data_IF_173487001166
#
_entry.id   IF_173487001166
#
_cell.length_a   1.000
_cell.length_b   1.000
_cell.length_c   1.000
_cell.angle_alpha   90.00
_cell.angle_beta   90.00
_cell.angle_gamma   90.00
#
_symmetry.space_group_name_H-M   'P 1'
#
loop_
_entity.id
_entity.type
_entity.pdbx_description
1 polymer ?
#
# COMPACT_ATOMS: atom_id res chain seq x y z
N UNK A 1 -12.14 20.51 0.27
CA UNK A 1 -13.00 20.13 -1.05
C UNK A 1 -13.82 18.99 -0.41
N UNK A 2 -15.00 19.18 -1.00
CA UNK A 2 -16.04 18.56 -0.96
C UNK A 2 -15.80 16.94 -0.73
N UNK A 3 -15.38 16.13 0.20
CA UNK A 3 -15.19 14.81 0.23
C UNK A 3 -16.09 14.08 -0.78
N UNK A 4 -15.59 13.09 -1.74
CA UNK A 4 -16.38 12.62 -2.48
C UNK A 4 -17.73 11.33 -2.06
N UNK A 5 -18.40 10.71 -2.58
CA UNK A 5 -19.59 9.94 -1.82
C UNK A 5 -19.08 8.75 -1.86
N UNK A 6 -17.85 8.35 -2.84
CA UNK A 6 -17.26 6.63 -2.52
C UNK A 6 -16.07 6.76 -1.23
N UNK A 7 -15.60 7.91 -0.93
CA UNK A 7 -14.04 8.00 0.11
C UNK A 7 -14.31 6.77 1.59
N UNK A 8 -15.78 7.22 1.91
CA UNK A 8 -16.19 6.62 2.77
C UNK A 8 -16.17 5.22 2.89
N UNK A 9 -16.51 5.25 1.53
CA UNK A 9 -16.90 3.53 1.41
C UNK A 9 -15.44 3.08 1.08
N UNK A 10 -14.42 3.70 0.37
CA UNK A 10 -12.78 3.23 -0.29
C UNK A 10 -11.96 2.77 1.48
N UNK A 11 -12.04 3.84 2.43
CA UNK A 11 -11.86 3.93 3.93
C UNK A 11 -12.50 2.67 4.20
N UNK A 12 -13.60 2.30 4.01
CA UNK A 12 -13.93 0.89 5.29
C UNK A 12 -13.40 -0.34 4.38
N UNK A 13 -12.68 -0.21 3.29
CA UNK A 13 -12.29 -1.53 1.94
C UNK A 13 -10.62 -1.14 2.48
N UNK A 14 -10.03 -0.16 3.05
CA UNK A 14 -9.06 0.26 3.21
C UNK A 14 -8.68 -0.59 4.52
N UNK A 15 -9.56 -0.27 5.35
CA UNK A 15 -9.11 -1.00 7.10
C UNK A 15 -9.30 -2.59 7.43
N UNK A 16 -10.23 -3.19 6.14
CA UNK A 16 -10.21 -4.36 6.02
C UNK A 16 -9.40 -5.11 5.28
N UNK A 17 -8.62 -4.40 4.35
CA UNK A 17 -7.41 -4.87 3.72
C UNK A 17 -6.12 -5.16 4.74
N UNK A 18 -5.93 -3.68 4.89
CA UNK A 18 -5.00 -3.29 5.76
C UNK A 18 -4.89 -4.23 7.71
N UNK A 19 -6.10 -4.73 7.50
CA UNK A 19 -6.09 -5.85 9.10
C UNK A 19 -5.53 -6.76 8.32
N UNK A 20 -5.72 -7.89 6.94
CA UNK A 20 -5.25 -9.27 6.11
C UNK A 20 -3.87 -8.65 6.41
N UNK A 21 -3.14 -7.60 5.62
CA UNK A 21 -1.75 -7.34 5.91
C UNK A 21 -1.03 -7.40 6.82
N UNK A 22 -1.97 -6.49 7.52
CA UNK A 22 -1.50 -6.91 9.10
C UNK A 22 -0.67 -8.18 9.85
N UNK A 23 -1.80 -9.17 9.79
CA UNK A 23 -1.61 -10.49 9.84
C UNK A 23 -0.69 -10.90 9.13
N UNK A 24 -0.78 -11.16 7.96
CA UNK A 24 0.25 -11.39 7.21
C UNK A 24 1.92 -11.26 7.74
N UNK A 25 1.83 -9.94 7.69
CA UNK A 25 3.25 -9.25 8.05
C UNK A 25 3.69 -9.97 9.70
N UNK A 26 2.91 -10.17 10.30
CA UNK A 26 3.50 -10.49 12.16
C UNK A 26 3.95 -12.18 11.60
N UNK A 27 2.47 -12.83 10.82
CA UNK A 27 2.72 -14.68 11.14
C UNK A 27 3.92 -14.77 10.35
N UNK A 28 4.10 -14.18 8.90
CA UNK A 28 5.06 -14.48 7.98
C UNK A 28 6.51 -14.23 8.88
N UNK A 29 6.93 -13.48 9.82
CA UNK A 29 8.23 -13.38 10.37
C UNK A 29 8.62 -14.20 11.35
N UNK A 30 6.78 -14.56 12.02
CA UNK A 30 7.43 -15.73 13.17
C UNK A 30 7.04 -17.48 12.12
N UNK A 31 7.14 -17.85 10.78
CA UNK A 31 7.27 -18.84 10.40
C UNK A 31 8.33 -18.78 9.67
N UNK A 32 8.97 -17.50 9.06
CA UNK A 32 10.27 -17.53 8.69
C UNK A 32 11.34 -18.07 9.47
N UNK A 33 11.09 -18.30 11.51
CA UNK A 33 12.16 -18.68 11.62
C UNK A 33 11.99 -20.07 11.62
N UNK A 34 11.63 -20.82 11.18
CA UNK A 34 11.47 -22.59 10.76
C UNK A 34 10.86 -22.79 9.23
N UNK A 35 11.55 -22.38 8.11
CA UNK A 35 10.91 -22.75 7.32
C UNK A 35 10.80 -24.25 6.75
N UNK A 36 11.09 -25.24 7.78
CA UNK A 36 11.01 -26.91 7.56
C UNK A 36 9.76 -27.22 8.08
N UNK A 37 9.38 -26.90 9.04
CA UNK A 37 8.06 -26.80 9.65
C UNK A 37 7.02 -26.14 9.35
N UNK A 38 6.92 -24.76 8.43
CA UNK A 38 6.31 -24.09 7.84
C UNK A 38 6.08 -24.91 6.43
N UNK A 39 6.86 -25.49 6.04
CA UNK A 39 6.81 -26.12 4.90
C UNK A 39 6.22 -27.95 4.64
N UNK A 40 6.43 -28.67 5.85
CA UNK A 40 5.59 -29.64 6.36
C UNK A 40 4.14 -29.09 6.90
N UNK A 41 3.68 -27.88 7.73
CA UNK A 41 2.73 -27.64 7.84
C UNK A 41 1.57 -27.38 6.38
N UNK A 42 2.41 -26.52 5.57
CA UNK A 42 1.83 -26.38 4.39
C UNK A 42 1.43 -27.70 3.51
N UNK A 43 2.12 -28.79 3.77
CA UNK A 43 2.02 -30.21 3.15
C UNK A 43 0.87 -30.61 4.17
N UNK A 44 0.47 -31.10 5.17
CA UNK A 44 -0.71 -31.36 5.93
C UNK A 44 -1.90 -30.37 5.99
N UNK A 45 -1.69 -28.84 5.51
CA UNK A 45 -2.73 -28.07 4.98
C UNK A 45 -3.32 -28.56 3.61
N UNK A 46 -2.64 -29.22 2.73
CA UNK A 46 -2.76 -29.60 1.85
C UNK A 46 -3.71 -31.00 2.04
N UNK A 47 -3.43 -31.90 2.79
CA UNK A 47 -4.51 -32.97 3.44
C UNK A 47 -5.66 -32.41 3.63
N UNK A 48 -5.25 -31.26 4.72
CA UNK A 48 -6.98 -30.91 5.57
C UNK A 48 -8.48 -30.63 4.81
N UNK A 49 -9.61 -31.43 5.47
CA UNK A 49 -10.73 -31.04 5.34
C UNK A 49 -11.76 -30.37 5.81
N UNK A 50 -11.10 -28.91 6.72
CA UNK A 50 -11.64 -28.25 7.71
C UNK A 50 -12.62 -27.41 6.63
N UNK A 51 -13.57 -26.87 6.86
CA UNK A 51 -14.47 -26.22 6.00
C UNK A 51 -13.88 -24.67 5.74
N UNK A 52 -12.94 -24.67 6.13
CA UNK A 52 -12.32 -23.13 6.09
C UNK A 52 -10.97 -23.18 5.39
N UNK A 53 -10.63 -24.72 5.24
CA UNK A 53 -9.17 -24.34 4.92
C UNK A 53 -9.10 -24.74 3.05
N UNK A 54 -8.71 -23.89 2.39
CA UNK A 54 -8.70 -24.00 1.17
C UNK A 54 -7.01 -24.20 0.81
N UNK A 55 -6.86 -25.21 0.64
CA UNK A 55 -5.66 -25.72 -0.13
C UNK A 55 -5.08 -25.49 -1.12
N UNK A 56 -5.61 -24.64 -1.87
CA UNK A 56 -6.02 -24.09 -3.74
C UNK A 56 -6.44 -22.75 -3.09
N UNK A 57 -5.44 -21.29 -3.45
CA UNK A 57 -5.62 -20.13 -2.98
C UNK A 57 -6.54 -19.50 -4.05
N UNK A 58 -7.71 -20.57 -4.93
CA UNK A 58 -8.21 -20.30 -6.05
C UNK A 58 -9.39 -19.99 -5.05
N UNK A 59 -9.65 -18.80 -6.20
CA UNK A 59 -11.37 -18.18 -5.75
C UNK A 59 -12.36 -18.76 -6.69
N UNK A 60 -13.68 -19.99 -5.70
CA UNK A 60 -14.62 -20.41 -6.77
C UNK A 60 -15.89 -19.08 -6.59
N UNK A 61 -16.07 -18.71 -8.13
CA UNK A 61 -17.28 -17.59 -7.92
C UNK A 61 -18.47 -17.99 -7.89
N UNK A 62 -18.93 -19.25 -7.20
CA UNK A 62 -19.99 -19.60 -6.67
C UNK A 62 -20.53 -20.04 -5.14
N UNK A 63 -18.73 -19.44 -4.63
CA UNK A 63 -19.00 -19.03 -3.41
C UNK A 63 -19.64 -18.57 -2.24
N UNK A 64 -19.99 -19.14 -1.09
CA UNK A 64 -20.74 -17.92 -0.40
C UNK A 64 -19.52 -17.09 0.70
N UNK A 65 -19.04 -16.24 -0.12
CA UNK A 65 -17.95 -15.49 -0.08
C UNK A 65 -17.98 -14.29 1.21
N UNK A 66 -19.16 -14.04 1.81
CA UNK A 66 -19.56 -13.73 2.87
C UNK A 66 -19.69 -14.43 4.34
N UNK A 67 -20.21 -15.60 4.57
CA UNK A 67 -19.52 -16.50 5.41
C UNK A 67 -18.42 -16.91 5.44
N UNK A 68 -17.64 -17.25 4.50
CA UNK A 68 -16.28 -17.23 4.16
C UNK A 68 -15.39 -16.64 4.92
N UNK A 69 -15.29 -15.19 4.55
CA UNK A 69 -15.01 -13.97 4.66
C UNK A 69 -14.85 -13.98 6.61
N UNK A 70 -16.39 -13.73 6.61
CA UNK A 70 -16.76 -14.03 8.06
C UNK A 70 -16.05 -15.42 8.96
N UNK A 71 -15.79 -16.05 8.37
CA UNK A 71 -15.42 -17.23 9.03
C UNK A 71 -14.00 -17.09 9.26
N UNK A 72 -13.22 -16.44 8.38
CA UNK A 72 -11.98 -16.18 8.35
C UNK A 72 -11.39 -14.65 9.35
N UNK A 73 -12.31 -13.93 9.64
CA UNK A 73 -12.36 -12.68 10.01
C UNK A 73 -12.66 -13.18 11.60
N UNK A 74 -13.41 -14.04 11.99
CA UNK A 74 -13.85 -14.73 13.36
C UNK A 74 -12.31 -15.12 13.71
N UNK A 75 -12.01 -15.84 12.72
CA UNK A 75 -10.41 -17.00 13.09
C UNK A 75 -9.13 -16.05 13.56
N UNK A 76 -9.33 -14.59 12.76
CA UNK A 76 -8.51 -13.90 12.89
C UNK A 76 -8.33 -12.65 13.98
N UNK A 77 -9.39 -12.70 14.31
CA UNK A 77 -9.73 -12.06 15.78
C UNK A 77 -9.27 -12.72 16.97
N UNK A 78 -8.16 -14.04 17.18
CA UNK A 78 -7.66 -14.30 17.82
C UNK A 78 -6.72 -14.56 17.42
N UNK A 79 -5.65 -14.24 19.09
CA UNK A 79 -4.25 -14.01 18.79
C UNK A 79 -3.59 -15.48 18.81
N UNK A 80 -2.83 -14.76 17.78
CA UNK A 80 -2.06 -16.77 18.00
C UNK A 80 -1.00 -16.86 18.57
N UNK A 81 -0.55 -17.59 19.54
CA UNK A 81 0.06 -18.41 20.91
C UNK A 81 1.07 -19.20 20.49
N UNK A 82 1.34 -19.88 19.37
CA UNK A 82 2.17 -20.94 18.63
C UNK A 82 2.57 -20.91 17.17
N UNK A 83 3.45 -21.34 16.96
CA UNK A 83 3.79 -21.25 15.64
C UNK A 83 2.59 -21.77 14.59
N UNK A 84 1.95 -23.37 15.08
CA UNK A 84 0.18 -23.67 14.33
C UNK A 84 -0.50 -22.87 13.78
N UNK A 85 -0.81 -22.01 15.16
CA UNK A 85 -1.75 -20.51 15.02
C UNK A 85 -1.39 -19.52 14.19
N UNK A 86 -0.09 -18.99 14.05
CA UNK A 86 0.80 -18.24 13.17
C UNK A 86 0.67 -19.22 11.79
N UNK A 87 0.79 -20.02 11.91
CA UNK A 87 0.57 -21.23 10.35
C UNK A 87 -0.39 -20.51 9.60
N UNK A 88 -1.90 -21.04 10.06
CA UNK A 88 -2.76 -20.89 10.13
C UNK A 88 -3.52 -19.56 9.84
N UNK A 89 -3.50 -18.03 10.53
CA UNK A 89 -3.78 -17.03 10.65
C UNK A 89 -2.96 -16.45 9.48
N UNK A 90 -1.78 -16.95 8.70
CA UNK A 90 -1.06 -16.29 7.22
C UNK A 90 -1.91 -16.96 6.35
N UNK A 91 -2.42 -18.26 6.41
CA UNK A 91 -3.56 -18.88 5.53
C UNK A 91 -4.61 -18.33 5.47
N UNK A 92 -5.20 -18.04 6.55
CA UNK A 92 -6.75 -16.84 6.55
C UNK A 92 -6.64 -15.62 6.19
N UNK A 93 -5.41 -15.16 6.20
CA UNK A 93 -4.97 -13.30 6.16
C UNK A 93 -5.06 -13.94 4.02
N UNK A 94 -4.09 -14.60 3.59
CA UNK A 94 -3.59 -14.24 2.60
C UNK A 94 -5.04 -14.88 1.68
N UNK A 95 -5.96 -16.06 2.43
CA UNK A 95 -7.35 -16.28 1.51
C UNK A 95 -8.33 -15.31 1.13
N UNK A 96 -8.57 -14.63 2.66
CA UNK A 96 -9.01 -13.78 2.74
C UNK A 96 -8.57 -12.22 1.68
N UNK A 97 -7.72 -12.17 2.00
CA UNK A 97 -7.21 -10.91 1.01
C UNK A 97 -7.13 -10.83 -0.48
N UNK A 98 -7.51 -12.78 -1.06
CA UNK A 98 -7.49 -12.87 -2.41
C UNK A 98 -9.18 -12.86 -2.50
N UNK A 99 -10.10 -13.19 -1.71
CA UNK A 99 -11.32 -13.38 -1.78
C UNK A 99 -12.39 -12.02 -1.62
N UNK A 100 -11.65 -11.05 -1.22
CA UNK A 100 -12.02 -9.44 -0.98
C UNK A 100 -11.39 -8.54 -1.79
N UNK A 101 -10.70 -9.25 -2.69
CA UNK A 101 -10.03 -8.33 -3.61
C UNK A 101 -11.49 -8.78 -4.98
N UNK A 102 -11.88 -9.90 -4.93
CA UNK A 102 -11.99 -10.67 -6.12
C UNK A 102 -13.89 -9.89 -6.00
N UNK A 103 -14.39 -10.04 -5.32
CA UNK A 103 -15.88 -10.11 -4.37
C UNK A 103 -16.27 -8.23 -4.29
N UNK A 104 -14.79 -8.23 -3.54
CA UNK A 104 -15.29 -6.57 -2.60
C UNK A 104 -14.96 -5.44 -3.26
N UNK A 105 -13.12 -5.70 -3.58
CA UNK A 105 -12.68 -4.61 -4.25
C UNK A 105 -12.72 -4.40 -5.73
N UNK A 106 -12.07 -5.65 -6.05
CA UNK A 106 -12.79 -5.32 -7.91
C UNK A 106 -13.61 -4.70 -8.47
N UNK A 107 -15.41 -5.76 -8.13
CA UNK A 107 -16.45 -4.79 -8.60
C UNK A 107 -16.09 -3.59 -7.51
N UNK A 108 -15.74 -2.57 -6.70
CA UNK A 108 -15.87 -1.21 -6.02
C UNK A 108 -14.65 -0.33 -6.93
N UNK A 109 -13.79 -0.92 -7.87
CA UNK A 109 -13.07 -0.67 -8.61
C UNK A 109 -13.75 -0.47 -9.68
N UNK A 110 -13.95 -1.32 -10.08
CA UNK A 110 -15.04 -1.09 -11.51
C UNK A 110 -16.05 -0.31 -11.31
N UNK A 111 -17.17 0.17 -10.43
CA UNK A 111 -18.30 0.93 -10.39
C UNK A 111 -17.49 2.57 -9.86
N UNK A 112 -16.46 2.46 -9.21
CA UNK A 112 -16.17 3.90 -8.83
C UNK A 112 -14.65 4.51 -9.69
N UNK A 113 -14.60 3.92 -10.47
CA UNK A 113 -12.88 3.97 -11.59
C UNK A 113 -11.73 4.01 -10.83
N UNK A 114 -10.62 5.12 -11.74
CA UNK A 114 -9.19 5.31 -11.74
C UNK A 114 -9.17 5.75 -9.82
N UNK A 115 -10.44 6.85 -9.94
CA UNK A 115 -9.66 7.85 -8.59
C UNK A 115 -10.26 7.18 -7.16
N UNK A 116 -11.06 6.04 -7.51
CA UNK A 116 -11.65 4.98 -6.03
C UNK A 116 -10.15 4.10 -6.16
N UNK A 117 -9.42 3.45 -7.06
CA UNK A 117 -8.14 2.94 -7.02
C UNK A 117 -6.96 3.50 -6.31
N UNK A 118 -6.73 4.65 -7.03
CA UNK A 118 -5.65 5.33 -6.17
C UNK A 118 -5.61 6.01 -5.26
N UNK A 119 -6.66 6.00 -4.83
CA UNK A 119 -7.18 6.82 -3.16
C UNK A 119 -7.17 5.56 -2.39
N UNK A 120 -7.70 4.18 -2.71
CA UNK A 120 -7.88 3.08 -2.46
C UNK A 120 -6.42 2.70 -1.38
N UNK A 121 -5.16 2.51 -2.77
CA UNK A 121 -3.84 2.22 -2.64
C UNK A 121 -3.18 3.42 -2.00
N UNK A 122 -3.16 4.87 -1.92
CA UNK A 122 -2.31 5.59 -1.26
C UNK A 122 -3.36 5.43 0.32
N UNK A 123 -4.21 5.30 0.26
CA UNK A 123 -4.58 5.13 2.14
C UNK A 123 -4.60 3.61 2.86
N UNK A 124 -4.52 2.53 1.72
CA UNK A 124 -3.93 1.35 2.06
C UNK A 124 -2.42 1.29 2.71
N UNK A 125 -1.69 2.08 1.79
CA UNK A 125 -0.05 1.85 1.93
C UNK A 125 0.14 2.85 3.43
N UNK A 126 -0.37 4.01 3.49
CA UNK A 126 -0.41 5.02 4.88
C UNK A 126 -0.76 4.19 6.24
N UNK A 127 -2.02 2.91 5.88
CA UNK A 127 -2.42 2.11 7.03
C UNK A 127 -1.33 1.27 7.22
N UNK A 128 -0.97 0.74 6.20
CA UNK A 128 -0.12 -0.28 6.68
C UNK A 128 0.90 0.00 6.86
N UNK A 129 1.90 1.14 6.41
CA UNK A 129 3.37 1.81 6.93
C UNK A 129 3.34 2.02 8.15
N UNK A 130 1.84 2.58 8.87
CA UNK A 130 1.78 3.28 9.93
C UNK A 130 1.83 1.95 10.96
N UNK A 131 1.19 0.59 10.52
CA UNK A 131 1.31 -0.62 11.35
C UNK A 131 2.04 -1.33 11.60
N UNK A 132 2.86 -0.92 10.50
CA UNK A 132 4.53 -1.80 10.34
C UNK A 132 5.88 -0.63 11.24
N UNK A 133 5.30 0.74 11.04
CA UNK A 133 6.16 1.39 11.79
C UNK A 133 5.82 0.74 13.43
N UNK A 134 4.84 0.73 14.39
CA UNK A 134 4.25 0.24 15.68
C UNK A 134 4.86 -1.80 15.70
N UNK A 135 5.45 -2.06 14.71
CA UNK A 135 5.56 -3.60 15.02
C UNK A 135 7.05 -3.16 15.56
N UNK A 136 7.62 -4.44 16.23
CA UNK A 136 8.89 -3.76 17.23
C UNK A 136 9.82 -4.54 16.12
N UNK A 137 11.06 -3.53 15.79
CA UNK A 137 11.96 -3.72 14.60
C UNK A 137 13.08 -4.79 15.77
N UNK A 138 12.42 -5.54 15.78
CA UNK A 138 13.27 -6.66 16.44
C UNK A 138 13.62 -7.85 14.99
N UNK A 139 14.78 -7.74 14.40
CA UNK A 139 15.38 -8.23 13.41
C UNK A 139 15.54 -7.75 11.78
N UNK A 140 14.65 -6.29 11.45
CA UNK A 140 14.83 -5.93 10.32
C UNK A 140 15.77 -5.08 9.69
N UNK A 141 16.58 -5.33 10.43
CA UNK A 141 18.08 -4.67 10.17
C UNK A 141 19.35 -5.01 11.05
N UNK A 142 19.98 -6.15 10.51
CA UNK A 142 21.20 -6.48 11.02
C UNK A 142 22.06 -6.76 10.23
N UNK A 143 22.02 -6.52 8.85
CA UNK A 143 22.96 -6.79 8.13
C UNK A 143 22.95 -5.83 6.81
N UNK A 144 22.48 -4.88 6.71
CA UNK A 144 22.57 -3.22 5.78
C UNK A 144 23.80 -2.69 6.14
N UNK A 145 24.31 -3.23 5.32
CA UNK A 145 25.87 -2.21 5.70
C UNK A 145 25.82 -0.69 5.52
N UNK A 146 25.62 -0.22 6.98
CA UNK A 146 25.56 1.08 6.94
C UNK A 146 26.35 2.28 6.64
N UNK A 147 26.21 2.55 5.21
CA UNK A 147 27.04 3.53 4.55
C UNK A 147 27.25 4.35 4.95
N UNK A 148 28.70 5.23 5.64
CA UNK A 148 28.68 6.35 5.98
C UNK A 148 28.05 7.51 5.64
N UNK A 149 27.33 7.56 6.56
CA UNK A 149 26.70 9.55 7.03
C UNK A 149 27.82 10.48 6.43
N UNK A 150 26.98 10.77 5.00
CA UNK A 150 27.10 12.03 4.64
C UNK A 150 26.83 13.29 5.53
N UNK A 151 27.91 13.55 6.60
CA UNK A 151 27.15 14.47 7.54
C UNK A 151 26.12 15.67 7.27
N UNK A 152 24.82 14.91 8.22
CA UNK A 152 23.77 16.26 8.60
C UNK A 152 24.84 17.60 8.65
N UNK A 153 24.37 18.13 7.63
CA UNK A 153 24.06 19.88 8.17
C UNK A 153 22.17 19.59 8.29
N UNK A 154 22.35 20.20 9.55
CA UNK A 154 20.98 20.15 9.90
C UNK A 154 19.77 20.82 8.91
N UNK A 155 19.28 19.62 8.55
CA UNK A 155 17.94 20.31 7.26
C UNK A 155 16.99 20.29 8.55
N UNK A 156 16.47 21.78 9.01
CA UNK A 156 15.68 22.79 9.33
C UNK A 156 14.41 22.22 8.37
N UNK A 157 13.53 21.36 9.44
CA UNK A 157 11.83 20.65 9.61
C UNK A 157 11.64 21.82 8.58
N UNK A 158 10.94 21.29 6.80
CA UNK A 158 10.46 22.27 6.18
C UNK A 158 9.39 23.18 6.58
N UNK A 159 9.52 24.44 6.79
CA UNK A 159 8.35 24.93 7.24
C UNK A 159 7.03 25.10 6.13
N UNK A 160 6.18 24.97 6.39
CA UNK A 160 4.83 25.25 5.13
C UNK A 160 4.76 25.50 4.56
N UNK A 161 4.38 25.94 3.23
CA UNK A 161 4.26 27.16 2.48
C UNK A 161 3.54 28.08 3.43
N UNK A 162 3.48 29.13 2.80
CA UNK A 162 2.45 30.71 2.77
C UNK A 162 0.84 29.83 2.36
N UNK A 163 0.04 30.17 3.70
CA UNK A 163 -1.41 29.49 2.99
C UNK A 163 -1.61 30.21 2.01
N UNK A 164 -1.28 31.06 1.38
CA UNK A 164 -1.57 32.23 0.12
C UNK A 164 -1.49 31.28 -1.46
N UNK A 165 -0.51 30.84 -1.12
CA UNK A 165 -0.11 30.06 -2.52
C UNK A 165 -0.55 29.58 -3.55
N UNK A 166 -1.33 29.81 -4.63
CA UNK A 166 -2.17 29.25 -5.12
C UNK A 166 -1.56 27.31 -5.71
N UNK A 167 -2.86 26.98 -5.83
CA UNK A 167 -2.70 25.20 -6.35
C UNK A 167 -2.17 25.17 -7.48
N UNK A 168 -1.67 24.36 -8.02
CA UNK A 168 -1.21 24.11 -9.31
C UNK A 168 -2.41 23.25 -10.42
N UNK A 169 -3.01 24.62 -11.04
CA UNK A 169 -4.12 24.45 -11.58
C UNK A 169 -4.04 23.51 -13.08
N UNK A 170 -5.09 22.81 -13.40
CA UNK A 170 -5.15 21.78 -14.19
C UNK A 170 -3.99 22.04 -15.92
N UNK A 171 -3.74 23.20 -16.15
CA UNK A 171 -3.91 23.32 -17.30
C UNK A 171 -1.97 23.59 -17.53
N UNK A 172 -1.35 23.89 -15.82
CA UNK A 172 -0.21 23.68 -15.37
C UNK A 172 0.14 22.21 -15.49
N UNK A 173 -0.57 21.57 -14.45
CA UNK A 173 -0.33 19.95 -14.28
C UNK A 173 -0.43 19.45 -16.07
N UNK A 174 -1.00 19.78 -16.66
CA UNK A 174 -1.46 19.14 -17.86
C UNK A 174 0.18 19.39 -18.99
N UNK A 175 0.35 20.78 -18.79
CA UNK A 175 1.89 21.05 -19.31
C UNK A 175 2.53 20.48 -18.86
N UNK A 176 2.69 20.27 -17.51
CA UNK A 176 3.89 19.69 -17.33
C UNK A 176 3.87 18.31 -17.46
N UNK A 177 2.89 17.34 -17.32
CA UNK A 177 3.03 16.25 -17.62
C UNK A 177 2.83 16.15 -19.27
N UNK A 178 2.65 16.72 -20.31
CA UNK A 178 3.36 16.71 -21.56
C UNK A 178 4.38 16.75 -22.00
N UNK A 179 5.65 17.16 -20.61
CA UNK A 179 6.70 17.58 -20.83
C UNK A 179 7.10 16.51 -19.40
N UNK A 180 7.29 15.30 -19.46
CA UNK A 180 7.74 14.69 -17.98
C UNK A 180 8.89 14.83 -17.44
N UNK A 181 9.91 15.54 -18.62
CA UNK A 181 11.15 15.44 -17.92
C UNK A 181 11.64 16.92 -17.36
N UNK A 182 10.34 17.92 -17.32
CA UNK A 182 10.17 19.46 -16.90
C UNK A 182 9.65 19.19 -15.62
N UNK A 183 9.25 17.96 -14.62
CA UNK A 183 9.25 17.47 -13.33
C UNK A 183 10.39 16.63 -12.35
N UNK A 184 11.46 16.50 -13.17
CA UNK A 184 12.71 16.53 -12.79
C UNK A 184 12.98 17.38 -11.85
N UNK A 185 13.42 17.14 -10.45
CA UNK A 185 13.74 17.87 -9.80
C UNK A 185 12.97 19.52 -9.01
N UNK A 186 11.79 19.18 -9.56
CA UNK A 186 10.78 20.07 -8.67
C UNK A 186 10.34 19.63 -8.07
N UNK A 187 10.45 20.36 -6.59
CA UNK A 187 9.84 20.23 -5.49
C UNK A 187 8.03 20.88 -5.14
N UNK A 188 7.16 20.42 -4.60
CA UNK A 188 5.71 19.97 -4.88
C UNK A 188 5.45 20.00 -3.40
N UNK A 189 5.01 21.11 -2.65
CA UNK A 189 4.03 20.86 -1.23
C UNK A 189 2.85 20.08 -0.88
N UNK A 190 2.80 19.36 -0.46
CA UNK A 190 1.08 18.47 -0.62
C UNK A 190 0.43 19.34 1.09
N UNK A 191 -0.59 19.46 0.39
CA UNK A 191 -1.47 20.12 1.43
C UNK A 191 -2.40 19.73 2.54
N UNK A 192 -2.81 18.12 1.84
CA UNK A 192 -3.40 17.03 2.98
C UNK A 192 -3.15 16.92 3.70
N UNK A 193 -3.59 16.64 5.03
CA UNK A 193 -3.37 16.69 6.34
C UNK A 193 -2.71 15.71 6.66
N UNK A 194 -2.77 14.72 6.10
CA UNK A 194 -2.35 12.87 5.71
C UNK A 194 -0.87 13.20 5.31
N UNK A 195 -0.79 13.89 4.33
CA UNK A 195 0.54 14.15 3.01
C UNK A 195 1.19 14.88 2.87
N UNK A 196 0.85 15.93 4.14
CA UNK A 196 1.68 17.09 3.99
C UNK A 196 3.43 17.24 4.58
N UNK A 197 3.99 18.04 3.56
CA UNK A 197 5.04 17.84 3.29
C UNK A 197 5.81 18.42 1.81
N UNK A 198 6.99 18.13 1.61
CA UNK A 198 7.63 18.15 0.23
C UNK A 198 7.86 17.14 0.07
N UNK A 199 7.34 16.98 -1.82
CA UNK A 199 7.16 16.15 -2.60
C UNK A 199 8.22 16.16 -3.61
N UNK A 200 9.07 15.89 -4.36
CA UNK A 200 10.09 15.49 -5.46
C UNK A 200 9.97 14.64 -6.27
N UNK A 201 10.05 14.68 -7.62
CA UNK A 201 9.88 14.04 -8.41
C UNK A 201 11.55 13.42 -8.71
N UNK A 202 12.24 12.37 -8.75
CA UNK A 202 13.63 11.94 -8.81
C UNK A 202 14.10 11.22 -9.74
N UNK A 203 13.40 10.63 -10.32
CA UNK A 203 14.00 9.82 -11.47
C UNK A 203 12.30 9.24 -12.31
N UNK A 204 12.16 9.43 -13.35
CA UNK A 204 11.27 8.87 -14.68
C UNK A 204 11.77 7.82 -15.72
N UNK A 205 11.20 6.57 -15.16
CA UNK A 205 11.33 5.48 -16.04
C UNK A 205 10.29 5.28 -16.59
N UNK A 206 10.52 5.10 -18.20
CA UNK A 206 9.50 4.37 -19.32
C UNK A 206 10.02 3.03 -19.22
N UNK A 207 8.33 2.50 -18.67
CA UNK A 207 8.33 1.04 -18.92
C UNK A 207 7.85 0.83 -20.01
N UNK A 208 8.14 -0.31 -20.94
CA UNK A 208 7.90 -0.63 -22.58
C UNK A 208 7.20 -2.04 -22.31
N UNK A 209 5.60 -2.25 -22.41
CA UNK A 209 5.05 -3.90 -21.75
C UNK A 209 4.73 -3.84 -23.22
N UNK A 210 3.67 -5.00 -23.58
CA UNK A 210 2.95 -5.52 -24.76
C UNK A 210 1.70 -4.97 -25.31
N UNK A 211 1.47 -3.87 -24.22
CA UNK A 211 0.11 -3.19 -24.67
C UNK A 211 0.39 -1.95 -24.48
N UNK A 212 1.86 -1.34 -24.60
CA UNK A 212 2.01 -0.23 -24.79
C UNK A 212 3.51 0.25 -24.05
N UNK A 213 3.91 1.83 -23.60
CA UNK A 213 4.56 2.29 -23.12
C UNK A 213 4.18 3.49 -22.20
N UNK A 214 4.43 2.55 -20.78
CA UNK A 214 3.99 3.77 -19.70
C UNK A 214 5.36 4.46 -19.07
N UNK A 215 4.72 5.29 -18.43
CA UNK A 215 5.60 6.25 -17.82
C UNK A 215 5.75 6.60 -16.40
N UNK A 216 6.30 6.04 -15.65
CA UNK A 216 6.95 5.65 -14.52
C UNK A 216 7.55 6.44 -13.76
N UNK A 217 6.85 7.13 -12.43
CA UNK A 217 7.60 8.56 -11.99
C UNK A 217 8.22 8.28 -10.64
N UNK A 218 9.08 8.26 -10.47
CA UNK A 218 9.52 8.05 -8.91
C UNK A 218 9.74 8.61 -7.99
N UNK A 219 8.89 9.20 -7.26
CA UNK A 219 8.74 10.68 -6.30
C UNK A 219 9.29 10.40 -5.04
N UNK A 220 10.03 11.15 -4.11
CA UNK A 220 10.69 11.33 -3.20
C UNK A 220 9.76 12.18 -2.27
N UNK A 221 10.04 11.61 -0.34
CA UNK A 221 9.44 12.60 0.70
C UNK A 221 10.49 13.25 0.93
N UNK A 222 10.89 14.57 1.17
CA UNK A 222 11.94 15.66 1.55
C UNK A 222 12.39 14.51 3.12
N UNK A 223 11.68 13.95 3.61
CA UNK A 223 11.79 13.97 5.14
C UNK A 223 12.08 12.02 5.37
N UNK A 224 11.53 11.26 4.15
CA UNK A 224 12.10 10.15 3.83
C UNK A 224 12.69 10.02 2.78
N UNK A 225 13.79 8.62 2.41
CA UNK A 225 14.76 8.17 1.54
C UNK A 225 14.08 7.37 0.66
N UNK A 226 12.45 7.25 1.04
CA UNK A 226 11.60 6.30 0.54
C UNK A 226 11.00 6.60 -1.00
N UNK A 227 11.51 5.42 -1.91
CA UNK A 227 11.21 5.85 -2.98
C UNK A 227 9.57 5.53 -3.71
N UNK A 228 8.62 6.10 -3.96
CA UNK A 228 7.29 5.86 -4.40
C UNK A 228 7.49 5.52 -5.99
N UNK A 229 7.03 4.82 -6.51
CA UNK A 229 6.61 4.59 -7.94
C UNK A 229 4.87 4.67 -8.22
N UNK A 230 5.10 5.81 -8.95
CA UNK A 230 3.35 6.68 -9.44
C UNK A 230 3.33 6.50 -10.95
N UNK A 231 2.02 6.10 -11.40
CA UNK A 231 1.16 6.33 -12.51
C UNK A 231 1.60 7.78 -13.25
N UNK A 232 1.73 8.13 -14.79
CA UNK A 232 0.88 9.73 -15.18
C UNK A 232 -0.18 10.07 -14.30
N UNK A 233 -0.60 8.91 -13.82
CA UNK A 233 -2.32 9.98 -13.40
C UNK A 233 -2.27 9.78 -12.12
N UNK A 234 -1.26 8.76 -11.21
CA UNK A 234 -0.69 9.37 -9.45
C UNK A 234 0.09 10.19 -9.38
N UNK A 235 0.63 11.11 -10.61
CA UNK A 235 1.41 12.31 -10.36
C UNK A 235 0.56 13.55 -10.74
N UNK A 236 -0.14 13.26 -11.72
CA UNK A 236 -1.29 14.35 -11.91
C UNK A 236 -1.98 14.93 -10.43
N UNK A 237 -3.01 13.28 -10.14
CA UNK A 237 -3.41 13.73 -8.57
C UNK A 237 -2.26 14.45 -7.71
N UNK A 238 -1.12 13.70 -7.67
CA UNK A 238 -0.48 14.15 -6.18
C UNK A 238 -0.04 16.06 -6.42
N UNK A 239 -0.08 16.56 -8.36
CA UNK A 239 -0.07 17.62 -8.46
C UNK A 239 -1.22 18.62 -8.62
N UNK A 240 -2.27 18.52 -8.64
CA UNK A 240 -3.38 18.97 -8.75
C UNK A 240 -3.49 19.31 -6.96
N UNK A 241 -3.70 18.28 -5.85
CA UNK A 241 -3.43 18.91 -4.56
C UNK A 241 -2.10 19.29 -3.95
N UNK A 242 -0.69 19.58 -5.07
CA UNK A 242 0.04 20.67 -4.66
C UNK A 242 0.21 22.09 -4.66
N UNK A 243 0.84 22.46 -3.91
CA UNK A 243 1.30 24.12 -4.22
C UNK A 243 2.83 23.79 -4.62
N UNK A 244 3.27 25.10 -5.62
CA UNK A 244 4.53 25.20 -5.76
C UNK A 244 5.06 25.79 -4.94
N UNK A 245 6.80 24.95 -4.39
CA UNK A 245 7.53 25.67 -3.36
C UNK A 245 8.11 26.67 -4.54
#
# INVERSE_FOLDING_TARGET
>A
MPTQPWEPEALKHVRAMAKYLAVHAISAQVLAEDPTRRDQMAKELQASKAPHVRPDLRVDPSDDYETLLRGWDDSLAQEATDFQSHFLRLHYAVIASIYYDYFVLSPAIQKYGTRFSNFYQQKLNLEFMSFMATLPHGQLNKDTPSRPHLNAGAADSPSPPPADRANIDLARVTALLASPEALLGISFYQRDEVLAGVWRVDTITRRTTLIGTSVIFVVLFDDHEERFEMSEEGVKDLLLQSCVR
#
